data_IF_210801443718
#
_entry.id   IF_210801443718
#
_cell.length_a   1.000
_cell.length_b   1.000
_cell.length_c   1.000
_cell.angle_alpha   90.00
_cell.angle_beta   90.00
_cell.angle_gamma   90.00
#
_symmetry.space_group_name_H-M   'P 1'
#
loop_
_entity.id
_entity.type
_entity.pdbx_description
1 polymer ?
#
# COMPACT_ATOMS: atom_id res chain seq x y z
N UNK A 1 43.55 -13.29 -32.63
CA UNK A 1 43.02 -12.74 -32.92
C UNK A 1 41.47 -13.51 -32.32
N UNK A 2 40.82 -11.99 -31.23
CA UNK A 2 39.57 -11.62 -30.98
C UNK A 2 38.62 -10.69 -31.72
N UNK A 3 37.42 -11.31 -31.30
CA UNK A 3 36.23 -10.50 -31.80
C UNK A 3 34.88 -10.71 -31.17
N UNK A 4 34.10 -10.62 -30.27
CA UNK A 4 32.51 -10.32 -29.81
C UNK A 4 32.14 -11.23 -29.34
N UNK A 5 32.39 -11.68 -28.17
CA UNK A 5 31.15 -11.94 -27.26
C UNK A 5 31.47 -10.32 -26.01
N UNK A 6 30.28 -10.37 -26.07
CA UNK A 6 29.08 -10.38 -25.68
C UNK A 6 27.89 -9.80 -26.31
N UNK A 7 26.49 -10.51 -27.14
CA UNK A 7 25.50 -10.18 -28.04
C UNK A 7 24.65 -10.59 -27.33
N UNK A 8 24.30 -11.13 -25.81
CA UNK A 8 22.87 -11.51 -25.27
C UNK A 8 22.94 -10.68 -23.58
N UNK A 9 22.30 -9.96 -23.37
CA UNK A 9 21.87 -9.60 -22.08
C UNK A 9 21.13 -10.68 -21.20
N UNK A 10 21.91 -11.91 -20.85
CA UNK A 10 21.01 -12.72 -19.49
C UNK A 10 20.84 -11.94 -18.51
N UNK A 11 19.83 -11.90 -18.10
CA UNK A 11 19.13 -11.72 -16.80
C UNK A 11 18.66 -12.94 -16.36
N UNK A 12 19.36 -13.90 -15.70
CA UNK A 12 19.60 -15.20 -15.65
C UNK A 12 19.09 -15.67 -15.85
N UNK A 13 17.84 -16.33 -15.91
CA UNK A 13 16.56 -17.23 -16.74
C UNK A 13 15.86 -16.24 -17.69
N UNK A 14 16.15 -14.91 -17.65
CA UNK A 14 15.45 -14.16 -18.93
C UNK A 14 16.27 -13.63 -19.88
N UNK A 15 16.33 -13.97 -20.99
CA UNK A 15 17.15 -13.36 -21.97
C UNK A 15 16.32 -12.42 -22.64
N UNK A 16 16.92 -11.08 -22.70
CA UNK A 16 16.93 -10.35 -23.47
C UNK A 16 17.43 -9.87 -24.87
N UNK A 17 16.82 -9.64 -25.31
CA UNK A 17 17.41 -9.28 -27.01
C UNK A 17 16.61 -8.19 -27.52
N UNK A 18 17.40 -7.18 -28.18
CA UNK A 18 17.08 -5.57 -28.87
C UNK A 18 16.36 -5.92 -30.34
N UNK A 19 15.46 -6.18 -30.62
CA UNK A 19 14.56 -6.70 -31.70
C UNK A 19 14.49 -5.90 -32.74
N UNK A 20 14.58 -4.63 -32.13
CA UNK A 20 14.23 -3.19 -33.21
C UNK A 20 15.19 -1.88 -32.31
N UNK A 21 15.28 -0.91 -32.99
CA UNK A 21 15.59 0.77 -32.92
C UNK A 21 15.00 1.51 -33.49
N UNK A 22 14.32 3.01 -33.02
CA UNK A 22 13.82 3.49 -34.09
C UNK A 22 14.76 5.23 -33.41
N UNK A 23 15.38 5.78 -34.41
CA UNK A 23 15.82 7.62 -34.05
C UNK A 23 15.08 8.23 -34.68
N UNK A 24 15.08 9.53 -33.78
CA UNK A 24 14.08 9.96 -34.53
C UNK A 24 15.12 12.09 -34.56
N UNK A 25 15.97 12.75 -35.01
CA UNK A 25 15.99 13.63 -34.89
C UNK A 25 15.87 14.55 -35.87
N UNK A 26 15.23 15.85 -36.07
CA UNK A 26 15.51 16.79 -37.82
C UNK A 26 17.06 17.04 -38.56
N UNK A 27 17.70 16.95 -37.28
CA UNK A 27 18.92 17.51 -37.59
C UNK A 27 20.11 16.33 -37.84
N UNK A 28 20.20 15.39 -37.25
CA UNK A 28 20.64 14.29 -36.77
C UNK A 28 20.54 13.35 -37.31
N UNK A 29 21.68 11.87 -37.74
CA UNK A 29 21.13 11.23 -38.44
C UNK A 29 21.24 9.23 -37.59
N UNK A 30 21.85 10.24 -36.07
CA UNK A 30 22.25 8.95 -35.15
C UNK A 30 21.89 9.58 -33.85
N UNK A 31 22.02 8.87 -32.75
CA UNK A 31 21.55 9.32 -30.99
C UNK A 31 23.01 10.05 -30.41
N UNK A 32 24.25 9.20 -31.37
CA UNK A 32 25.19 9.56 -30.29
C UNK A 32 25.76 10.98 -30.69
N UNK A 33 25.66 11.14 -31.88
CA UNK A 33 25.93 12.71 -32.48
C UNK A 33 24.93 13.61 -32.28
N UNK A 34 23.63 13.54 -32.07
CA UNK A 34 22.78 13.93 -31.36
C UNK A 34 22.66 14.52 -30.28
N UNK A 35 23.34 13.46 -29.25
CA UNK A 35 23.40 13.97 -27.55
C UNK A 35 24.18 14.90 -27.34
N UNK A 36 25.56 15.63 -28.11
CA UNK A 36 26.04 15.91 -28.21
C UNK A 36 25.77 17.21 -28.47
N UNK A 37 24.84 17.49 -29.72
CA UNK A 37 23.92 18.78 -30.39
C UNK A 37 23.31 19.51 -29.54
N UNK A 38 22.85 18.51 -28.63
CA UNK A 38 21.25 18.75 -27.58
C UNK A 38 19.80 19.07 -28.18
N UNK A 39 20.09 18.47 -29.51
CA UNK A 39 18.91 19.13 -30.12
C UNK A 39 17.69 17.88 -29.74
N UNK A 40 15.96 18.52 -29.96
CA UNK A 40 14.80 17.48 -29.72
C UNK A 40 15.15 16.73 -30.56
N UNK A 41 14.64 15.26 -29.70
CA UNK A 41 15.01 13.79 -30.49
C UNK A 41 13.84 12.90 -29.50
N UNK A 42 14.42 11.68 -30.02
CA UNK A 42 13.93 10.74 -29.39
C UNK A 42 14.27 9.28 -30.05
N UNK A 43 14.32 8.11 -29.30
CA UNK A 43 15.22 7.09 -29.21
C UNK A 43 14.38 6.17 -28.51
N UNK A 44 13.97 4.80 -29.16
CA UNK A 44 13.23 4.00 -28.91
C UNK A 44 13.61 2.59 -29.62
N UNK A 45 13.75 1.31 -27.78
CA UNK A 45 13.93 0.06 -28.33
C UNK A 45 12.84 -0.97 -28.57
N UNK A 46 12.44 -1.61 -29.37
CA UNK A 46 11.76 -2.72 -29.04
C UNK A 46 12.24 -4.02 -28.46
N UNK A 47 12.75 -4.74 -27.26
CA UNK A 47 13.04 -5.61 -26.60
C UNK A 47 12.16 -6.66 -26.39
N UNK A 48 12.87 -7.98 -26.56
CA UNK A 48 12.26 -9.31 -26.69
C UNK A 48 12.80 -9.77 -25.67
N UNK A 49 11.69 -9.99 -24.29
CA UNK A 49 12.27 -10.18 -23.01
C UNK A 49 11.69 -11.71 -23.00
N UNK A 50 12.82 -12.89 -22.96
CA UNK A 50 12.13 -14.61 -22.91
C UNK A 50 12.83 -15.45 -21.70
N UNK A 51 11.80 -15.66 -21.05
CA UNK A 51 12.38 -16.56 -19.87
C UNK A 51 12.70 -18.11 -20.27
N UNK A 52 13.80 -18.26 -20.48
CA UNK A 52 14.42 -19.84 -21.05
C UNK A 52 13.91 -20.85 -20.47
N UNK A 53 13.44 -20.83 -19.21
CA UNK A 53 12.59 -22.35 -18.25
C UNK A 53 11.50 -23.01 -19.38
N UNK A 54 10.74 -21.67 -19.15
CA UNK A 54 9.06 -21.84 -20.20
C UNK A 54 8.86 -21.39 -20.86
N UNK A 55 10.21 -20.49 -22.05
CA UNK A 55 9.99 -20.39 -23.60
C UNK A 55 8.75 -19.16 -23.62
N UNK A 56 8.38 -18.51 -22.72
CA UNK A 56 7.30 -17.10 -22.36
C UNK A 56 7.95 -16.30 -22.79
N UNK A 57 7.35 -15.19 -23.54
CA UNK A 57 8.20 -13.96 -24.24
C UNK A 57 7.28 -13.25 -24.14
N UNK A 58 7.39 -11.66 -23.53
CA UNK A 58 7.16 -10.70 -23.64
C UNK A 58 7.55 -9.50 -24.64
N UNK A 59 7.20 -8.91 -25.54
CA UNK A 59 7.99 -7.81 -26.22
C UNK A 59 7.40 -6.68 -25.83
N UNK A 60 8.38 -5.88 -25.81
CA UNK A 60 7.89 -4.37 -25.11
C UNK A 60 9.03 -3.77 -25.87
N UNK A 61 7.80 -2.66 -26.00
CA UNK A 61 8.54 -1.14 -26.26
C UNK A 61 8.85 0.08 -25.61
N UNK A 62 10.09 0.51 -25.12
CA UNK A 62 10.38 1.63 -24.17
C UNK A 62 11.41 2.39 -24.79
N UNK A 63 11.18 3.72 -24.43
CA UNK A 63 12.27 4.87 -24.85
C UNK A 63 11.87 5.93 -24.39
N UNK A 64 12.94 7.06 -24.82
CA UNK A 64 12.12 8.55 -24.26
C UNK A 64 12.52 9.61 -25.86
N UNK A 65 11.87 11.24 -24.82
CA UNK A 65 11.71 11.82 -25.81
C UNK A 65 10.51 12.10 -27.07
N UNK A 66 10.80 12.21 -28.01
CA UNK A 66 9.31 12.81 -28.78
C UNK A 66 9.99 12.36 -30.46
N UNK A 67 8.85 12.33 -31.19
CA UNK A 67 8.62 12.17 -32.83
C UNK A 67 7.70 12.46 -33.64
N UNK A 68 7.88 13.34 -34.30
CA UNK A 68 6.91 13.61 -35.54
C UNK A 68 5.77 12.81 -36.66
N UNK A 69 5.16 12.96 -36.31
CA UNK A 69 3.84 12.16 -37.59
C UNK A 69 3.10 10.45 -36.86
N UNK A 70 4.00 9.88 -35.61
CA UNK A 70 3.53 8.56 -35.50
C UNK A 70 4.28 8.17 -34.33
N UNK A 71 3.66 7.35 -34.12
CA UNK A 71 4.38 6.71 -32.01
C UNK A 71 5.22 5.94 -32.92
N UNK A 72 6.39 5.10 -32.02
CA UNK A 72 7.48 4.64 -32.49
C UNK A 72 7.18 3.12 -32.70
N UNK A 73 7.93 2.51 -33.98
CA UNK A 73 7.28 1.54 -34.29
C UNK A 73 6.10 1.38 -34.86
N UNK A 74 4.88 2.02 -34.79
CA UNK A 74 3.43 1.60 -34.97
C UNK A 74 2.97 1.17 -34.17
N UNK A 75 3.08 1.40 -32.15
CA UNK A 75 2.43 0.26 -31.46
C UNK A 75 1.37 1.06 -31.17
N UNK A 76 0.45 0.06 -30.61
CA UNK A 76 -0.84 0.54 -29.81
C UNK A 76 -1.22 0.78 -28.73
N UNK A 77 -0.84 2.40 -28.69
CA UNK A 77 -0.64 3.30 -27.68
C UNK A 77 -2.36 2.95 -26.80
N UNK A 78 -2.96 2.28 -27.30
CA UNK A 78 -4.26 1.91 -26.33
C UNK A 78 -5.14 3.08 -26.72
N UNK A 79 -6.41 3.20 -25.81
CA UNK A 79 -7.46 4.17 -26.18
C UNK A 79 -7.51 5.69 -25.94
N UNK A 80 -8.22 6.65 -26.80
CA UNK A 80 -7.88 7.72 -26.49
C UNK A 80 -8.86 8.26 -25.08
N UNK A 81 -8.31 8.92 -24.25
CA UNK A 81 -8.42 8.86 -22.66
C UNK A 81 -9.42 10.73 -23.00
N UNK A 82 -7.88 11.34 -23.29
CA UNK A 82 -8.62 13.01 -23.40
C UNK A 82 -7.87 13.71 -24.65
N UNK A 83 -8.97 14.43 -24.82
CA UNK A 83 -8.19 15.83 -25.78
C UNK A 83 -8.43 17.17 -25.11
N UNK A 84 -7.01 17.31 -24.90
CA UNK A 84 -6.87 18.98 -23.81
C UNK A 84 -7.06 20.33 -24.70
N UNK A 85 -7.42 21.82 -23.80
CA UNK A 85 -8.02 23.04 -24.20
C UNK A 85 -6.94 22.91 -25.23
N UNK A 86 -5.65 22.54 -25.27
CA UNK A 86 -4.69 23.32 -26.53
C UNK A 86 -4.61 21.84 -27.31
N UNK A 87 -5.77 21.79 -27.38
CA UNK A 87 -5.69 20.35 -29.07
C UNK A 87 -4.70 18.79 -28.84
N UNK A 88 -3.92 18.81 -27.41
CA UNK A 88 -2.75 17.81 -27.48
C UNK A 88 -4.02 16.67 -27.07
N UNK A 89 -3.43 15.24 -27.21
CA UNK A 89 -4.50 14.07 -27.38
C UNK A 89 -3.75 12.93 -26.62
N UNK A 90 -4.12 12.60 -25.42
CA UNK A 90 -4.01 11.91 -24.13
C UNK A 90 -4.20 10.59 -24.77
N UNK A 91 -3.95 9.54 -24.55
CA UNK A 91 -3.92 7.69 -24.74
C UNK A 91 -3.50 7.17 -23.48
N UNK A 92 -3.95 5.87 -22.88
CA UNK A 92 -3.27 4.98 -22.04
C UNK A 92 -1.89 5.14 -22.04
N UNK A 93 -1.36 4.69 -23.14
CA UNK A 93 0.26 4.42 -23.04
C UNK A 93 0.89 5.46 -23.77
N UNK A 94 0.49 6.60 -24.31
CA UNK A 94 0.93 7.95 -25.25
C UNK A 94 0.27 8.98 -25.19
N UNK A 95 1.05 10.01 -25.67
CA UNK A 95 0.58 11.20 -25.53
C UNK A 95 0.97 11.93 -26.82
N UNK A 96 0.35 12.94 -27.39
CA UNK A 96 0.53 13.77 -29.20
C UNK A 96 -0.12 15.16 -28.49
N UNK A 97 1.55 15.80 -28.73
CA UNK A 97 0.97 17.04 -28.24
C UNK A 97 0.96 18.26 -29.46
N UNK A 98 0.26 19.13 -29.12
CA UNK A 98 -0.36 20.24 -30.01
C UNK A 98 0.78 20.73 -31.68
N UNK A 99 1.81 20.54 -31.91
CA UNK A 99 2.67 20.48 -32.50
C UNK A 99 3.06 19.24 -33.37
N UNK A 100 2.11 18.22 -32.67
CA UNK A 100 2.33 16.89 -33.87
C UNK A 100 3.43 15.89 -32.81
N UNK A 101 3.84 16.24 -32.29
CA UNK A 101 5.06 15.29 -31.31
C UNK A 101 4.39 14.23 -30.15
N UNK A 102 4.94 13.31 -31.34
CA UNK A 102 4.39 11.51 -30.25
C UNK A 102 5.60 11.01 -29.12
N UNK A 103 5.03 10.86 -27.79
CA UNK A 103 5.75 10.18 -26.86
C UNK A 103 5.08 8.61 -26.25
N UNK A 104 6.10 7.78 -25.85
CA UNK A 104 5.01 7.23 -25.02
C UNK A 104 5.26 7.17 -23.30
N UNK A 105 4.49 7.09 -22.73
CA UNK A 105 4.47 7.94 -21.55
C UNK A 105 4.99 6.24 -20.16
N UNK A 106 5.31 5.03 -21.00
CA UNK A 106 5.74 4.28 -19.94
C UNK A 106 6.22 3.18 -21.45
N UNK A 107 5.94 2.02 -20.75
CA UNK A 107 5.99 0.60 -22.45
C UNK A 107 4.89 0.34 -22.74
N UNK A 108 5.56 -0.17 -24.19
CA UNK A 108 4.26 -0.77 -24.58
C UNK A 108 4.09 -2.15 -24.86
N UNK A 109 3.51 -2.86 -24.73
CA UNK A 109 3.59 -4.55 -24.50
C UNK A 109 2.85 -4.91 -25.93
N UNK A 110 3.95 -5.43 -26.87
CA UNK A 110 3.07 -6.20 -28.21
C UNK A 110 2.66 -7.25 -27.92
N UNK A 111 1.93 -7.83 -28.34
CA UNK A 111 1.16 -9.13 -28.86
C UNK A 111 2.09 -9.76 -29.86
N UNK A 112 2.54 -10.66 -29.44
CA UNK A 112 3.20 -11.04 -30.12
C UNK A 112 3.15 -13.09 -30.53
N UNK A 113 3.32 -13.52 -31.47
CA UNK A 113 3.00 -15.15 -31.74
C UNK A 113 4.64 -15.21 -31.34
N UNK A 114 4.50 -16.55 -30.92
CA UNK A 114 6.18 -17.06 -30.43
C UNK A 114 6.85 -17.56 -31.56
N UNK A 115 6.14 -17.39 -32.64
CA UNK A 115 7.09 -17.77 -34.47
C UNK A 115 7.79 -16.55 -34.80
N UNK A 116 7.64 -15.14 -33.99
CA UNK A 116 7.62 -14.38 -34.62
C UNK A 116 9.23 -13.59 -34.12
N UNK A 117 9.31 -14.07 -32.65
CA UNK A 117 11.16 -13.35 -32.28
C UNK A 117 12.29 -14.16 -32.97
N UNK A 118 11.95 -14.11 -34.59
CA UNK A 118 13.06 -14.32 -35.20
C UNK A 118 13.63 -13.49 -35.94
N UNK A 119 13.63 -12.08 -35.15
CA UNK A 119 14.45 -11.10 -36.23
C UNK A 119 15.96 -10.64 -35.30
N UNK A 120 16.67 -10.22 -36.27
CA UNK A 120 17.87 -9.90 -36.15
C UNK A 120 18.05 -8.95 -35.18
N UNK A 121 19.27 -9.31 -34.31
CA UNK A 121 19.50 -8.39 -33.28
C UNK A 121 20.12 -6.89 -33.56
N UNK A 122 19.69 -6.11 -33.01
CA UNK A 122 20.15 -4.50 -33.67
C UNK A 122 21.26 -4.00 -32.95
N UNK A 123 22.40 -4.19 -33.25
CA UNK A 123 23.65 -3.23 -32.19
C UNK A 123 22.90 -1.93 -31.77
N UNK A 124 23.76 -1.84 -30.58
CA UNK A 124 23.55 -0.69 -29.85
C UNK A 124 24.98 -0.37 -29.42
N UNK A 125 24.97 1.05 -29.55
CA UNK A 125 26.36 2.02 -29.02
C UNK A 125 26.66 2.19 -27.57
N UNK A 126 27.57 2.13 -27.12
CA UNK A 126 27.66 1.97 -25.22
C UNK A 126 26.71 2.97 -24.94
N UNK A 127 26.05 4.04 -25.46
CA UNK A 127 25.66 5.09 -24.76
C UNK A 127 24.06 4.34 -24.84
N UNK A 128 23.69 4.45 -26.49
CA UNK A 128 22.16 3.88 -26.26
C UNK A 128 22.11 2.62 -25.06
N UNK A 129 23.18 1.35 -24.76
CA UNK A 129 22.73 0.36 -24.06
C UNK A 129 23.09 0.58 -22.65
N UNK A 130 23.24 2.12 -22.00
CA UNK A 130 23.46 2.55 -20.97
C UNK A 130 22.04 3.42 -20.87
N UNK A 131 21.43 4.06 -21.60
CA UNK A 131 20.16 4.35 -22.20
C UNK A 131 19.14 3.37 -21.88
N UNK A 132 19.46 2.05 -22.62
CA UNK A 132 18.40 1.42 -22.41
C UNK A 132 18.18 0.66 -20.90
N UNK A 133 19.60 0.51 -20.48
CA UNK A 133 19.45 -0.63 -19.23
C UNK A 133 19.06 1.19 -18.35
N UNK A 134 18.81 2.45 -18.28
CA UNK A 134 18.30 3.08 -17.11
C UNK A 134 16.69 2.83 -17.63
N UNK A 135 16.07 2.74 -18.88
CA UNK A 135 14.45 3.08 -19.30
C UNK A 135 14.22 1.42 -18.62
N UNK A 136 15.13 0.13 -18.74
CA UNK A 136 14.00 -1.09 -17.88
C UNK A 136 14.48 -0.63 -16.93
N UNK A 137 15.50 -0.20 -16.28
CA UNK A 137 14.67 -0.01 -14.72
C UNK A 137 13.79 0.84 -14.13
N UNK A 138 13.59 1.76 -14.90
CA UNK A 138 12.62 2.72 -14.46
C UNK A 138 11.51 1.98 -14.69
N UNK A 139 10.98 1.58 -15.47
CA UNK A 139 9.74 0.50 -15.71
C UNK A 139 10.03 -0.80 -15.45
N UNK A 140 10.51 -1.28 -14.39
CA UNK A 140 10.74 -2.54 -13.94
C UNK A 140 9.29 -3.25 -13.77
N UNK A 141 8.77 -2.35 -12.48
CA UNK A 141 7.17 -2.89 -12.28
C UNK A 141 6.14 -3.07 -12.89
N UNK A 142 6.11 -2.13 -14.02
CA UNK A 142 5.17 -2.83 -15.58
C UNK A 142 6.18 -3.92 -16.32
N UNK A 143 7.12 -4.01 -16.40
CA UNK A 143 7.94 -5.05 -17.53
C UNK A 143 7.51 -6.26 -16.27
N UNK A 144 7.60 -6.61 -15.20
CA UNK A 144 7.45 -7.36 -14.41
C UNK A 144 6.15 -8.04 -14.31
N UNK A 145 5.18 -6.96 -13.80
CA UNK A 145 3.85 -7.39 -14.00
C UNK A 145 3.25 -8.32 -15.33
N UNK A 146 3.85 -7.67 -16.79
CA UNK A 146 3.35 -8.71 -17.83
C UNK A 146 4.09 -9.55 -18.05
N UNK A 147 5.35 -9.95 -17.42
CA UNK A 147 6.06 -11.25 -17.95
C UNK A 147 5.04 -12.37 -17.06
N UNK A 148 4.54 -11.90 -15.58
CA UNK A 148 3.54 -12.63 -14.87
C UNK A 148 2.52 -13.06 -15.46
N UNK A 149 2.13 -11.68 -15.83
CA UNK A 149 0.56 -12.11 -17.12
C UNK A 149 0.70 -13.29 -18.03
N UNK A 150 1.89 -13.08 -18.59
CA UNK A 150 2.21 -14.10 -19.43
C UNK A 150 2.22 -15.74 -18.64
N UNK A 151 2.69 -15.75 -17.77
CA UNK A 151 2.92 -16.91 -17.17
C UNK A 151 4.55 -17.55 -16.45
N UNK A 152 4.97 -16.54 -16.62
CA UNK A 152 6.74 -16.18 -15.80
C UNK A 152 6.60 -15.96 -13.98
N UNK A 153 6.41 -17.32 -13.52
CA UNK A 153 6.30 -17.34 -12.01
C UNK A 153 7.46 -17.21 -11.00
N UNK A 154 8.59 -17.46 -11.83
CA UNK A 154 9.89 -17.73 -11.24
C UNK A 154 11.27 -16.66 -11.69
N UNK A 155 11.62 -15.82 -10.86
CA UNK A 155 12.86 -15.54 -11.50
C UNK A 155 14.05 -15.26 -10.51
N UNK A 156 14.24 -16.63 -10.12
CA UNK A 156 15.58 -17.19 -9.04
C UNK A 156 16.85 -16.68 -9.49
N UNK A 157 17.01 -16.58 -10.81
CA UNK A 157 18.39 -16.39 -11.24
C UNK A 157 18.18 -15.14 -12.07
N UNK A 158 18.19 -14.33 -11.54
CA UNK A 158 18.52 -12.72 -12.23
C UNK A 158 20.01 -12.77 -11.91
N UNK A 159 20.89 -11.72 -12.79
CA UNK A 159 22.28 -11.52 -12.55
C UNK A 159 22.32 -10.45 -11.78
N UNK A 160 21.82 -10.50 -11.08
CA UNK A 160 21.76 -9.18 -9.84
C UNK A 160 21.24 -7.96 -10.07
N UNK A 161 21.12 -7.69 -11.52
CA UNK A 161 20.23 -6.42 -12.07
C UNK A 161 18.76 -6.13 -11.41
N UNK A 162 18.24 -7.33 -11.32
CA UNK A 162 16.66 -7.13 -10.32
C UNK A 162 16.95 -7.44 -8.91
N UNK A 163 17.62 -7.84 -8.37
CA UNK A 163 18.22 -8.48 -6.99
C UNK A 163 17.39 -7.21 -5.83
N UNK A 164 17.59 -5.77 -5.95
CA UNK A 164 17.41 -5.02 -5.20
C UNK A 164 15.33 -5.06 -5.23
N UNK A 165 15.40 -5.39 -6.43
CA UNK A 165 13.34 -5.23 -6.62
C UNK A 165 12.90 -6.50 -6.59
N UNK A 166 13.72 -7.93 -6.40
CA UNK A 166 13.19 -9.05 -6.42
C UNK A 166 12.05 -9.32 -5.33
N UNK A 167 12.69 -8.67 -3.92
CA UNK A 167 11.50 -8.56 -3.18
C UNK A 167 10.41 -8.09 -3.32
N UNK A 168 10.07 -7.23 -4.14
CA UNK A 168 8.65 -6.62 -4.35
C UNK A 168 8.10 -7.55 -5.32
N UNK A 169 8.52 -7.84 -6.15
CA UNK A 169 8.27 -9.21 -7.04
C UNK A 169 7.72 -10.42 -6.09
N UNK A 170 8.08 -10.42 -5.31
CA UNK A 170 7.81 -11.86 -4.17
C UNK A 170 6.63 -11.48 -3.16
N UNK A 171 6.44 -10.04 -2.85
CA UNK A 171 5.32 -9.73 -2.21
C UNK A 171 4.42 -9.76 -2.95
N UNK A 172 4.21 -9.08 -3.98
CA UNK A 172 3.13 -8.78 -5.39
C UNK A 172 2.81 -10.55 -5.78
N UNK A 173 3.63 -11.53 -5.84
CA UNK A 173 3.18 -13.11 -6.06
C UNK A 173 2.93 -13.70 -5.33
N UNK A 174 3.27 -12.85 -3.91
CA UNK A 174 2.99 -13.73 -2.88
C UNK A 174 1.35 -13.98 -2.34
N UNK A 175 0.63 -15.39 -2.02
CA UNK A 175 -0.14 -15.48 -1.26
C UNK A 175 0.01 -16.20 0.19
N UNK A 176 -0.77 -15.80 1.05
CA UNK A 176 -1.04 -16.83 2.43
C UNK A 176 -1.90 -16.55 3.20
N UNK A 177 -2.09 -17.18 4.04
CA UNK A 177 -2.93 -17.11 4.93
C UNK A 177 -2.43 -17.34 6.13
N UNK A 178 -2.24 -16.37 6.70
CA UNK A 178 -1.72 -16.16 8.38
C UNK A 178 -2.96 -15.74 9.40
N UNK A 179 -2.77 -16.86 10.21
CA UNK A 179 -3.85 -17.26 11.45
C UNK A 179 -3.37 -15.90 12.76
N UNK A 180 -4.51 -15.71 12.92
CA UNK A 180 -4.23 -14.49 13.88
C UNK A 180 -4.59 -15.53 15.16
N UNK A 181 -5.04 -14.78 16.44
CA UNK A 181 -5.02 -14.93 17.48
C UNK A 181 -7.65 -14.64 17.36
N UNK A 182 -8.11 -15.11 18.27
CA UNK A 182 -9.25 -15.36 17.94
C UNK A 182 -9.72 -15.60 16.74
N UNK A 183 -9.07 -16.18 16.09
CA UNK A 183 -9.82 -16.80 14.83
C UNK A 183 -9.47 -15.06 13.46
N UNK A 184 -9.59 -14.62 14.04
CA UNK A 184 -8.87 -13.58 12.82
C UNK A 184 -7.69 -13.78 12.48
N UNK A 185 -8.09 -13.04 10.36
CA UNK A 185 -6.83 -13.66 10.28
C UNK A 185 -6.43 -12.63 8.86
N UNK A 186 -5.71 -13.04 8.49
CA UNK A 186 -4.73 -12.02 7.43
C UNK A 186 -4.89 -12.90 6.12
N UNK A 187 -5.25 -12.33 4.87
CA UNK A 187 -5.16 -12.82 3.44
C UNK A 187 -4.87 -12.71 2.70
N UNK A 188 -3.61 -12.71 2.21
CA UNK A 188 -2.89 -12.02 1.23
C UNK A 188 -3.41 -12.65 -0.33
N UNK A 189 -3.45 -11.70 -0.97
CA UNK A 189 -4.23 -11.63 -2.42
C UNK A 189 -2.82 -12.03 -3.38
N UNK A 190 -2.58 -13.12 -4.40
CA UNK A 190 -1.78 -12.93 -5.28
C UNK A 190 -1.92 -11.74 -6.22
N UNK A 191 -0.71 -11.41 -7.13
CA UNK A 191 -0.65 -10.67 -7.85
C UNK A 191 -1.19 -9.53 -7.67
N UNK A 192 -1.05 -9.06 -6.49
CA UNK A 192 -1.99 -7.79 -5.71
C UNK A 192 -1.07 -7.62 -4.85
N UNK A 193 -0.61 -6.26 -4.28
CA UNK A 193 0.08 -5.41 -3.44
C UNK A 193 -0.66 -5.69 -2.12
N UNK A 194 -2.36 -5.97 -2.10
CA UNK A 194 -2.64 -6.28 -0.80
C UNK A 194 -3.30 -7.30 -0.18
N UNK A 195 -3.83 -7.25 1.03
CA UNK A 195 -4.08 -8.40 1.71
C UNK A 195 -5.38 -7.82 2.59
N UNK A 196 -5.67 -8.76 2.93
CA UNK A 196 -7.54 -8.30 3.69
C UNK A 196 -7.71 -8.94 4.92
N UNK A 197 -7.69 -8.54 6.40
CA UNK A 197 -7.56 -8.70 7.20
C UNK A 197 -9.04 -9.28 7.56
N UNK A 198 -9.73 -9.84 8.29
CA UNK A 198 -10.90 -10.32 8.55
C UNK A 198 -11.01 -10.75 10.04
N UNK A 199 -12.26 -10.35 10.51
CA UNK A 199 -12.55 -11.57 12.03
C UNK A 199 -14.31 -11.58 12.04
N UNK A 200 -14.76 -12.09 11.95
CA UNK A 200 -16.52 -12.54 11.58
C UNK A 200 -16.89 -11.31 11.00
N UNK A 201 -17.61 -10.15 10.75
CA UNK A 201 -17.89 -9.17 10.14
C UNK A 201 -17.14 -8.11 9.78
N UNK A 202 -15.60 -7.82 10.68
CA UNK A 202 -15.10 -7.34 11.03
C UNK A 202 -14.50 -7.21 9.36
N UNK A 203 -14.22 -6.46 8.45
CA UNK A 203 -12.97 -6.47 7.57
C UNK A 203 -12.63 -4.94 6.81
N UNK A 204 -11.19 -5.42 6.45
CA UNK A 204 -10.80 -4.13 5.31
C UNK A 204 -9.78 -4.70 4.93
N UNK A 205 -9.23 -3.42 3.77
CA UNK A 205 -7.90 -3.82 3.05
C UNK A 205 -6.17 -3.39 3.71
N UNK A 206 -5.36 -3.92 3.78
CA UNK A 206 -4.18 -3.60 4.00
C UNK A 206 -3.53 -3.83 3.16
N UNK A 207 -2.21 -2.84 3.16
CA UNK A 207 -1.08 -3.56 2.18
C UNK A 207 -0.21 -4.64 2.79
N UNK A 208 0.26 -5.53 1.84
CA UNK A 208 1.03 -6.95 2.25
C UNK A 208 2.35 -5.92 2.90
N UNK A 209 2.95 -6.72 3.83
CA UNK A 209 4.07 -6.63 4.69
C UNK A 209 4.83 -7.58 5.90
N UNK A 210 5.65 -7.41 5.75
CA UNK A 210 6.56 -8.27 6.98
C UNK A 210 5.26 -8.08 8.28
N UNK A 211 4.88 -8.95 8.62
CA UNK A 211 4.11 -8.53 10.00
C UNK A 211 4.73 -9.07 10.90
N UNK A 212 4.85 -8.14 11.94
CA UNK A 212 5.77 -8.39 13.55
C UNK A 212 4.26 -8.14 14.54
N UNK A 213 3.98 -9.60 15.06
CA UNK A 213 3.26 -9.69 15.86
C UNK A 213 3.51 -10.10 17.49
N UNK A 214 2.85 -9.34 17.65
CA UNK A 214 3.18 -8.83 19.48
C UNK A 214 2.10 -9.15 20.25
N UNK A 215 1.94 -9.99 21.84
CA UNK A 215 1.17 -9.85 22.50
C UNK A 215 1.53 -9.42 24.12
N UNK A 216 -0.06 -8.54 24.20
CA UNK A 216 0.01 -7.44 25.67
C UNK A 216 -1.20 -7.83 26.06
N UNK A 217 -0.62 -8.58 27.37
CA UNK A 217 -1.69 -8.60 28.03
C UNK A 217 -2.87 -9.36 27.63
N UNK A 218 -4.03 -8.38 27.46
CA UNK A 218 -5.25 -9.03 26.45
C UNK A 218 -5.53 -8.70 25.52
N UNK A 219 -4.52 -8.50 24.34
CA UNK A 219 -4.91 -7.95 23.31
C UNK A 219 -3.49 -8.15 22.65
N UNK A 220 -3.23 -8.22 21.02
CA UNK A 220 -2.65 -8.93 20.00
C UNK A 220 -2.33 -7.80 19.39
N UNK A 221 -1.38 -7.05 18.86
CA UNK A 221 -0.36 -6.26 18.16
C UNK A 221 -0.13 -6.77 16.73
N UNK A 222 -0.40 -6.34 15.57
CA UNK A 222 -0.11 -6.83 14.26
C UNK A 222 0.80 -5.39 13.89
N UNK A 223 1.93 -5.26 13.67
CA UNK A 223 2.57 -4.04 13.20
C UNK A 223 3.24 -4.39 11.70
N UNK A 224 2.87 -3.45 10.47
CA UNK A 224 2.80 -4.09 9.30
C UNK A 224 3.85 -3.48 8.31
N UNK A 225 5.19 -4.35 8.63
CA UNK A 225 6.56 -3.58 8.47
C UNK A 225 7.32 -3.86 9.77
N UNK A 226 7.28 -2.73 10.01
CA UNK A 226 8.22 -2.77 11.68
C UNK A 226 7.64 -1.87 12.95
N UNK A 227 7.76 -2.61 14.06
CA UNK A 227 7.51 -1.90 15.23
C UNK A 227 7.94 -0.86 15.54
N UNK A 228 8.94 -0.51 14.75
CA UNK A 228 9.66 0.70 15.12
C UNK A 228 8.85 1.49 14.31
N UNK A 229 8.65 1.55 13.18
CA UNK A 229 8.02 2.19 12.23
C UNK A 229 6.93 2.38 12.08
N UNK A 230 5.99 2.42 13.30
CA UNK A 230 4.46 2.24 13.39
C UNK A 230 3.62 3.09 12.90
N UNK A 231 3.78 3.43 11.61
CA UNK A 231 2.82 4.45 10.51
C UNK A 231 1.54 3.31 10.87
N UNK A 232 1.46 1.85 10.20
CA UNK A 232 0.36 1.22 10.29
C UNK A 232 0.15 0.06 11.23
N UNK A 233 -0.99 -0.16 11.97
CA UNK A 233 -0.72 -1.04 12.73
C UNK A 233 -2.31 -1.48 13.07
N UNK A 234 -1.94 -2.95 13.51
CA UNK A 234 -3.96 -3.48 14.31
C UNK A 234 -3.57 -4.27 15.21
N UNK A 235 -4.58 -4.27 16.31
CA UNK A 235 -4.71 -4.12 17.47
C UNK A 235 -6.25 -5.00 17.72
N UNK A 236 -5.93 -6.41 18.20
CA UNK A 236 -7.10 -7.42 18.50
C UNK A 236 -7.35 -7.57 19.76
N UNK A 237 -8.35 -7.33 20.39
CA UNK A 237 -9.01 -7.93 21.76
C UNK A 237 -10.15 -8.53 21.87
N UNK A 238 -10.09 -9.67 22.83
CA UNK A 238 -11.16 -10.56 23.09
C UNK A 238 -11.94 -10.61 24.03
N UNK A 239 -12.49 -9.80 24.99
CA UNK A 239 -12.54 -9.84 26.54
C UNK A 239 -14.39 -9.69 27.00
N UNK A 240 -14.85 -10.36 27.76
CA UNK A 240 -16.29 -10.67 28.27
C UNK A 240 -17.07 -10.64 26.81
N UNK A 241 -16.66 -11.29 25.76
CA UNK A 241 -17.37 -11.73 24.41
C UNK A 241 -17.53 -10.55 23.60
N UNK A 242 -17.07 -9.40 23.93
CA UNK A 242 -16.50 -8.03 23.10
C UNK A 242 -15.03 -8.27 22.33
N UNK A 243 -15.83 -8.00 21.08
CA UNK A 243 -14.45 -8.46 20.01
C UNK A 243 -14.11 -6.97 19.72
N UNK A 244 -12.47 -5.98 19.57
CA UNK A 244 -12.59 -4.60 19.68
C UNK A 244 -11.16 -5.18 18.40
N UNK A 245 -11.44 -4.01 17.51
CA UNK A 245 -9.90 -4.00 16.58
C UNK A 245 -10.26 -2.52 16.32
N UNK A 246 -8.61 -2.33 16.47
CA UNK A 246 -8.15 -0.51 16.18
C UNK A 246 -7.27 -0.95 15.02
N UNK A 247 -7.10 -0.10 14.03
CA UNK A 247 -6.26 0.18 13.05
C UNK A 247 -5.81 1.39 12.67
N UNK A 248 -4.49 1.44 12.79
CA UNK A 248 -4.22 2.76 12.51
C UNK A 248 -3.62 2.84 11.38
N UNK A 249 -3.32 3.55 10.42
CA UNK A 249 -3.13 3.58 8.88
C UNK A 249 -3.11 5.46 8.99
N UNK A 250 -2.16 5.66 8.15
CA UNK A 250 -1.55 7.19 7.40
C UNK A 250 -2.03 8.11 8.43
N UNK A 251 -1.96 8.19 9.81
CA UNK A 251 -2.17 8.61 11.02
C UNK A 251 -3.73 8.83 11.36
N UNK A 252 -4.65 8.12 11.06
CA UNK A 252 -5.86 7.69 11.68
C UNK A 252 -6.00 6.46 12.21
N UNK A 253 -6.68 6.89 13.45
CA UNK A 253 -7.17 5.53 14.37
C UNK A 253 -8.19 4.89 13.87
N UNK A 254 -8.75 4.03 13.62
CA UNK A 254 -10.00 3.25 13.18
C UNK A 254 -10.34 2.35 13.90
N UNK A 255 -11.42 1.84 14.77
CA UNK A 255 -11.99 1.61 16.04
C UNK A 255 -13.33 0.69 15.03
N UNK A 256 -13.44 -0.64 15.11
CA UNK A 256 -14.58 -1.31 14.99
C UNK A 256 -14.44 -2.51 16.30
N UNK A 257 -16.12 -2.74 16.25
CA UNK A 257 -16.67 -3.45 17.55
C UNK A 257 -17.55 -4.28 17.04
N UNK A 258 -17.69 -5.67 17.64
CA UNK A 258 -18.83 -6.51 17.78
C UNK A 258 -18.73 -6.84 19.50
N UNK A 259 -19.89 -7.05 19.87
CA UNK A 259 -21.01 -7.13 20.89
C UNK A 259 -21.82 -8.19 20.87
N UNK A 260 -21.90 -9.56 21.18
CA UNK A 260 -23.07 -10.71 20.34
C UNK A 260 -23.75 -10.02 19.25
N UNK A 261 -24.52 -9.96 18.59
CA UNK A 261 -25.38 -9.32 17.42
C UNK A 261 -25.05 -8.35 16.91
N UNK A 262 -24.30 -7.74 17.52
CA UNK A 262 -24.40 -5.74 17.57
C UNK A 262 -23.21 -5.57 17.38
N UNK A 263 -23.08 -5.17 15.41
CA UNK A 263 -21.86 -4.97 14.46
C UNK A 263 -21.82 -3.09 14.68
N UNK A 264 -21.12 -2.76 15.34
CA UNK A 264 -21.22 -1.23 14.78
C UNK A 264 -20.38 -0.85 14.00
N UNK A 265 -20.75 0.30 13.30
CA UNK A 265 -19.98 1.08 12.07
C UNK A 265 -18.36 1.11 13.08
N UNK A 266 -17.88 1.51 11.67
CA UNK A 266 -16.29 1.88 11.66
C UNK A 266 -16.17 3.19 12.51
N UNK A 267 -15.17 3.32 13.64
CA UNK A 267 -15.36 4.87 13.64
C UNK A 267 -14.12 5.36 13.59
N UNK A 268 -13.29 6.76 13.32
CA UNK A 268 -12.48 7.40 13.36
C UNK A 268 -11.76 8.29 14.87
N UNK A 269 -10.72 7.33 15.45
CA UNK A 269 -11.09 8.37 16.89
C UNK A 269 -9.58 9.12 16.43
N UNK A 270 -9.42 10.55 17.04
CA UNK A 270 -8.48 11.18 17.15
C UNK A 270 -7.65 10.59 18.53
N UNK A 271 -6.14 11.20 17.51
CA UNK A 271 -5.55 10.03 18.22
C UNK A 271 -3.99 10.82 18.26
N UNK A 272 -3.60 11.39 19.54
CA UNK A 272 -2.58 11.75 19.47
C UNK A 272 -1.17 11.90 18.79
N UNK A 273 -1.14 12.76 17.79
CA UNK A 273 0.43 12.39 16.65
C UNK A 273 1.22 11.64 17.44
N UNK A 274 1.11 10.22 16.83
CA UNK A 274 2.28 9.77 16.79
C UNK A 274 4.26 9.78 16.78
N UNK A 275 4.77 10.01 18.18
CA UNK A 275 6.63 9.96 18.14
C UNK A 275 6.88 8.56 17.55
N UNK A 276 6.09 7.58 18.12
CA UNK A 276 6.66 5.64 18.02
C UNK A 276 5.65 5.18 18.18
N UNK A 277 6.31 3.59 18.24
CA UNK A 277 5.43 2.48 18.16
C UNK A 277 4.56 2.50 19.99
N UNK A 278 5.45 2.73 21.08
CA UNK A 278 5.30 2.52 22.16
C UNK A 278 3.88 3.88 22.38
N UNK A 279 3.64 4.76 21.95
CA UNK A 279 2.97 6.07 22.40
C UNK A 279 1.34 5.51 21.38
N UNK A 280 1.50 4.61 21.02
CA UNK A 280 0.39 4.23 19.68
C UNK A 280 0.09 2.60 20.81
N UNK A 281 0.77 1.69 21.12
CA UNK A 281 0.01 0.53 21.81
C UNK A 281 -0.19 1.50 23.37
N UNK A 282 0.43 2.37 24.22
CA UNK A 282 -0.02 2.45 24.90
C UNK A 282 -1.54 3.48 24.89
N UNK A 283 -1.93 4.18 23.70
CA UNK A 283 -2.71 4.71 23.68
C UNK A 283 -4.09 3.51 23.69
N UNK A 284 -3.92 2.97 22.20
CA UNK A 284 -4.99 1.44 22.53
C UNK A 284 -4.96 0.42 23.37
N UNK A 285 -4.06 1.00 24.20
CA UNK A 285 -4.18 -0.10 25.93
C UNK A 285 -5.47 0.77 26.75
N UNK A 286 -5.09 2.36 26.65
CA UNK A 286 -5.97 3.01 27.20
C UNK A 286 -7.43 2.85 26.58
N UNK A 287 -7.62 2.75 25.28
CA UNK A 287 -8.51 2.55 24.68
C UNK A 287 -9.56 1.35 25.08
N UNK A 288 -8.79 0.20 24.72
CA UNK A 288 -9.15 -0.97 25.33
C UNK A 288 -9.43 -1.55 26.98
N UNK A 289 -9.13 -1.01 27.71
CA UNK A 289 -9.09 -1.14 28.81
C UNK A 289 -10.42 -0.34 29.62
N UNK A 290 -10.44 1.22 29.38
CA UNK A 290 -11.12 1.76 29.70
C UNK A 290 -12.61 2.45 28.96
N UNK A 291 -12.64 2.01 27.85
CA UNK A 291 -13.82 2.62 26.99
C UNK A 291 -15.16 1.65 27.07
N UNK A 292 -16.47 2.36 27.14
CA UNK A 292 -17.31 1.40 26.89
C UNK A 292 -18.52 2.17 26.01
N UNK A 293 -18.36 2.06 25.03
CA UNK A 293 -19.33 2.91 23.80
C UNK A 293 -18.50 4.41 23.84
N UNK A 294 -19.34 5.38 23.84
CA UNK A 294 -18.76 6.61 23.49
C UNK A 294 -18.40 7.33 25.21
N UNK A 295 -18.29 6.46 26.03
CA UNK A 295 -17.38 6.99 27.40
C UNK A 295 -16.32 6.34 27.29
N UNK A 296 -15.52 7.36 27.65
CA UNK A 296 -13.91 6.67 28.27
C UNK A 296 -13.74 7.26 29.86
N UNK A 297 -13.30 6.47 30.54
CA UNK A 297 -12.66 6.84 31.68
C UNK A 297 -11.18 6.87 31.77
N UNK A 298 -10.84 8.15 32.56
CA UNK A 298 -9.39 8.22 32.66
C UNK A 298 -8.72 8.70 34.21
N UNK A 299 -8.26 8.09 34.31
CA UNK A 299 -7.32 8.59 35.49
C UNK A 299 -6.99 9.98 35.77
N UNK A 300 -6.48 11.07 36.67
CA UNK A 300 -5.83 12.12 36.68
C UNK A 300 -4.80 12.16 35.55
N UNK A 301 -3.88 11.04 35.75
CA UNK A 301 -2.55 11.27 34.97
C UNK A 301 -2.94 11.12 33.48
N UNK A 302 -3.40 9.88 32.87
CA UNK A 302 -3.86 9.86 31.98
C UNK A 302 -4.80 10.81 31.08
N UNK A 303 -5.74 11.86 31.64
CA UNK A 303 -6.31 13.22 31.78
C UNK A 303 -5.40 14.11 31.21
N UNK A 304 -4.38 14.67 32.08
CA UNK A 304 -3.36 15.20 31.76
C UNK A 304 -2.65 15.18 30.97
N UNK A 305 -1.87 13.57 30.90
CA UNK A 305 -1.01 13.58 29.22
C UNK A 305 -2.02 13.99 27.93
N UNK A 306 -3.25 13.50 27.68
CA UNK A 306 -4.04 13.34 26.62
C UNK A 306 -4.15 14.73 26.47
N UNK A 307 -4.97 15.54 27.35
CA UNK A 307 -5.18 17.19 26.96
C UNK A 307 -3.94 17.89 26.23
N UNK A 308 -2.69 17.73 26.74
CA UNK A 308 -1.22 18.18 25.96
C UNK A 308 -1.16 17.83 24.79
N UNK A 309 -1.86 16.91 23.88
CA UNK A 309 -1.70 16.28 22.96
C UNK A 309 -2.83 16.00 21.71
N UNK A 310 -4.50 16.01 22.55
CA UNK A 310 -5.55 16.26 21.33
C UNK A 310 -6.24 17.38 22.08
N UNK A 311 -7.23 17.83 20.96
CA UNK A 311 -7.26 19.24 21.01
C UNK A 311 -8.42 19.27 22.03
N UNK A 312 -8.85 18.39 22.32
CA UNK A 312 -10.79 18.61 23.06
C UNK A 312 -10.80 17.00 23.63
N UNK A 313 -10.71 17.30 25.18
CA UNK A 313 -11.19 16.50 26.28
C UNK A 313 -12.70 16.93 26.98
N UNK A 314 -13.72 16.32 26.13
CA UNK A 314 -14.83 16.62 27.11
C UNK A 314 -15.51 15.85 28.18
N UNK A 315 -16.00 16.25 29.69
CA UNK A 315 -16.72 15.83 30.31
C UNK A 315 -17.74 14.54 30.01
N UNK A 316 -18.00 13.74 30.27
CA UNK A 316 -19.39 13.14 29.66
C UNK A 316 -20.72 13.75 30.42
N UNK A 317 -21.47 13.95 29.43
CA UNK A 317 -22.87 14.42 30.31
C UNK A 317 -23.39 13.23 30.69
N UNK A 318 -24.65 13.57 31.89
CA UNK A 318 -25.71 12.12 32.19
C UNK A 318 -26.36 11.61 30.55
N UNK A 319 -26.53 12.09 29.70
CA UNK A 319 -26.83 11.80 28.66
C UNK A 319 -26.52 10.79 27.90
N UNK A 320 -25.02 10.55 27.81
CA UNK A 320 -24.05 9.41 27.24
C UNK A 320 -24.50 8.17 28.41
N UNK A 321 -24.75 8.24 29.99
CA UNK A 321 -25.09 6.65 30.76
C UNK A 321 -26.42 6.84 30.87
N UNK A 322 -26.79 7.17 29.36
CA UNK A 322 -28.09 6.94 29.26
C UNK A 322 -28.90 5.19 29.38
N UNK A 323 -27.83 4.70 28.67
CA UNK A 323 -27.62 3.16 28.22
C UNK A 323 -26.45 2.84 28.75
N UNK A 324 -25.98 3.39 30.01
CA UNK A 324 -24.78 2.39 31.01
C UNK A 324 -25.46 2.22 32.20
N UNK A 325 -25.44 0.85 32.77
CA UNK A 325 -26.03 0.26 33.72
C UNK A 325 -25.05 -0.33 35.02
N UNK A 326 -24.85 0.52 35.75
CA UNK A 326 -23.82 0.17 36.96
C UNK A 326 -24.29 -1.09 37.57
N UNK A 327 -23.81 -2.29 37.63
CA UNK A 327 -23.89 -3.87 37.96
C UNK A 327 -23.17 -3.78 39.64
N UNK A 328 -22.03 -3.41 39.47
CA UNK A 328 -21.39 -3.62 40.52
C UNK A 328 -20.64 -1.90 41.12
N UNK A 329 -20.67 -1.34 42.26
CA UNK A 329 -19.42 -0.22 42.16
C UNK A 329 -20.40 0.90 42.74
N UNK A 330 -20.12 2.32 42.55
CA UNK A 330 -20.90 3.58 42.33
C UNK A 330 -19.95 4.80 41.54
N UNK A 331 -20.98 5.36 41.21
CA UNK A 331 -20.83 6.30 40.27
C UNK A 331 -21.11 7.69 41.43
N UNK A 332 -19.97 8.46 41.05
CA UNK A 332 -20.61 9.87 41.42
C UNK A 332 -20.36 11.13 40.53
N UNK A 333 -21.06 11.91 40.76
CA UNK A 333 -21.02 13.48 39.78
C UNK A 333 -20.59 14.76 40.68
N UNK A 334 -19.20 15.05 40.82
CA UNK A 334 -18.19 15.83 41.60
C UNK A 334 -18.45 16.77 40.65
N UNK A 335 -18.18 18.18 40.37
CA UNK A 335 -18.40 19.54 39.55
C UNK A 335 -18.81 19.31 38.41
N UNK A 336 -19.53 18.61 37.75
CA UNK A 336 -20.57 18.24 36.58
C UNK A 336 -19.49 16.93 35.48
N UNK A 337 -18.85 16.20 36.45
CA UNK A 337 -17.63 15.04 36.19
C UNK A 337 -18.47 13.88 37.24
N UNK A 338 -18.34 12.29 36.29
CA UNK A 338 -18.84 11.83 36.19
C UNK A 338 -17.67 10.40 37.08
N UNK A 339 -17.46 10.24 37.99
CA UNK A 339 -16.10 9.95 38.65
C UNK A 339 -17.01 8.38 40.04
N UNK A 340 -15.81 7.67 39.64
CA UNK A 340 -15.66 6.19 40.34
C UNK A 340 -15.05 6.25 41.57
N UNK A 341 -15.68 5.56 42.75
CA UNK A 341 -15.27 5.73 43.82
C UNK A 341 -14.69 4.82 44.89
N UNK A 342 -15.14 3.37 44.12
CA UNK A 342 -14.20 1.88 44.20
C UNK A 342 -14.37 1.70 43.10
N UNK A 343 -13.99 0.16 42.60
CA UNK A 343 -13.91 -0.71 41.82
C UNK A 343 -15.42 -0.89 41.44
N UNK A 344 -15.68 -0.44 40.00
CA UNK A 344 -17.26 -0.34 39.87
C UNK A 344 -17.29 -1.20 38.29
N UNK A 345 -17.91 -2.04 37.96
CA UNK A 345 -18.48 -2.89 36.89
C UNK A 345 -19.89 -2.22 36.12
N UNK A 346 -19.63 -1.87 34.96
CA UNK A 346 -20.49 -0.87 33.86
C UNK A 346 -20.62 -2.00 32.79
N UNK A 347 -21.97 -1.70 32.69
CA UNK A 347 -22.73 -2.74 31.51
C UNK A 347 -23.63 -1.67 30.94
N UNK A 348 -23.17 -1.53 29.42
CA UNK A 348 -23.76 -1.19 28.14
C UNK A 348 -24.35 -2.25 27.17
N UNK A 349 -25.58 -2.41 26.94
CA UNK A 349 -26.23 -3.24 25.96
C UNK A 349 -26.06 -3.70 24.86
N UNK A 350 -25.33 -2.77 23.48
CA UNK A 350 -24.71 -2.48 22.83
C UNK A 350 -22.99 -3.09 22.82
N UNK A 351 -22.53 -2.52 23.78
CA UNK A 351 -21.14 -2.66 24.21
C UNK A 351 -20.30 -3.50 25.05
N UNK A 352 -20.84 -4.19 25.98
CA UNK A 352 -20.56 -4.86 27.08
C UNK A 352 -20.42 -4.23 28.23
N UNK A 353 -19.13 -5.36 28.59
CA UNK A 353 -19.06 -5.08 30.40
C UNK A 353 -17.55 -4.47 30.23
N UNK A 354 -17.49 -3.06 31.25
CA UNK A 354 -16.45 -2.65 31.15
C UNK A 354 -16.06 -2.49 33.14
N UNK A 355 -14.74 -2.81 33.44
CA UNK A 355 -14.48 -3.18 34.86
C UNK A 355 -13.33 -1.94 35.23
N UNK A 356 -13.64 -0.66 35.88
CA UNK A 356 -12.89 0.15 35.94
C UNK A 356 -12.43 0.53 37.36
N UNK A 357 -11.30 0.33 37.93
CA UNK A 357 -11.10 1.27 39.60
C UNK A 357 -11.52 2.14 39.97
N UNK A 358 -11.42 2.25 41.00
CA UNK A 358 -11.53 3.84 41.91
C UNK A 358 -10.55 4.89 40.92
N UNK A 359 -11.17 6.38 41.23
CA UNK A 359 -10.59 7.13 41.41
C UNK A 359 -10.81 7.54 39.34
N UNK A 360 -11.08 7.15 38.40
CA UNK A 360 -11.79 7.20 37.13
C UNK A 360 -12.70 8.24 37.00
N UNK A 361 -12.66 9.10 35.57
CA UNK A 361 -13.22 10.27 35.23
C UNK A 361 -13.81 10.20 34.03
N UNK A 362 -15.48 10.10 33.97
CA UNK A 362 -15.58 9.94 32.66
C UNK A 362 -15.76 11.29 31.58
N UNK A 363 -15.11 10.74 30.25
CA UNK A 363 -15.03 11.84 29.33
C UNK A 363 -15.77 11.24 28.13
N UNK A 364 -16.10 12.03 26.92
CA UNK A 364 -16.51 11.56 25.81
C UNK A 364 -15.41 11.01 24.94
N UNK A 365 -15.59 10.25 24.13
CA UNK A 365 -14.16 9.48 23.25
C UNK A 365 -14.33 10.83 22.50
N UNK A 366 -12.49 10.78 22.10
CA UNK A 366 -12.81 12.17 21.16
C UNK A 366 -12.85 11.56 19.33
N UNK A 367 -13.72 11.51 19.25
CA UNK A 367 -13.84 10.66 17.62
C UNK A 367 -13.91 11.97 16.69
N UNK A 368 -13.25 11.50 15.73
CA UNK A 368 -13.31 12.16 14.87
C UNK A 368 -14.26 11.91 13.74
N UNK A 369 -15.07 10.95 13.60
CA UNK A 369 -16.25 10.32 13.10
C UNK A 369 -16.52 9.54 13.87
N UNK A 370 -17.88 9.23 14.25
CA UNK A 370 -18.78 8.58 14.93
C UNK A 370 -19.23 7.44 14.31
N UNK A 371 -18.96 6.49 14.00
CA UNK A 371 -19.98 5.50 13.04
C UNK A 371 -21.48 5.50 13.07
N UNK A 372 -22.33 5.91 13.89
CA UNK A 372 -23.41 5.87 13.74
C UNK A 372 -23.83 7.44 13.68
N UNK A 373 -23.29 8.24 13.77
CA UNK A 373 -23.58 9.81 13.51
C UNK A 373 -24.20 9.83 11.66
#
# INVERSE_FOLDING_TARGET
MGSGGEKIMMLGDLKLRVIGKEFYCRYCKDYDECRKAGHRRGIWFKVAIENERNKKAAVIVTGEGEREGSFPFGVDVGKHIRTGMSGCKDYEKGHITMSGWHYLKGIVVEEVSNEKIEKEEVELSMNERILLADLLNRNIIDILRELINRGVTSIEDDWGIWEEKKPIFFVYMRERYIPLPFGAVINEEPQSFKAKFMWDEIEFYISKAQYDIGSGGNYVAVFLGSKYGAKKAIFLSEEYGRKIVYYYDGYRLHGNEIYKSHVHPRAEIQYPTVACAYQLEWYVQLLLKNRLGDVIFLTKDNKEYLENKITWLEPASQAHFKKIKVVDGEIQEKEGIITTTKRTVLFHEEHGVLEIDKDHMAYVVPYSMRGHD
#
